data_IF_513512938894
#
_entry.id   IF_513512938894
#
_cell.length_a   1.000
_cell.length_b   1.000
_cell.length_c   1.000
_cell.angle_alpha   90.00
_cell.angle_beta   90.00
_cell.angle_gamma   90.00
#
_symmetry.space_group_name_H-M   'P 1'
#
loop_
_entity.id
_entity.type
_entity.pdbx_description
1 polymer ?
#
# COMPACT_ATOMS: atom_id res chain seq x y z
N UNK A 1 -5.99 -20.12 -10.96
CA UNK A 1 -6.69 -19.51 -9.86
C UNK A 1 -7.39 -18.08 -10.46
N UNK A 2 -8.27 -17.18 -10.00
CA UNK A 2 -8.75 -16.21 -10.37
C UNK A 2 -7.42 -15.48 -10.31
N UNK A 3 -8.16 -14.01 -11.15
CA UNK A 3 -7.38 -13.17 -11.81
C UNK A 3 -8.25 -11.33 -11.50
N UNK A 4 -7.72 -10.70 -11.53
CA UNK A 4 -7.61 -9.22 -11.05
C UNK A 4 -8.72 -9.46 -12.74
N UNK A 5 -9.71 -8.59 -12.46
CA UNK A 5 -10.68 -8.64 -13.86
C UNK A 5 -11.66 -9.77 -13.97
N UNK A 6 -11.79 -10.59 -13.31
CA UNK A 6 -12.18 -12.18 -13.21
C UNK A 6 -13.41 -11.38 -13.06
N UNK A 7 -14.98 -11.70 -12.90
CA UNK A 7 -16.36 -11.71 -12.33
C UNK A 7 -16.76 -12.67 -11.75
N UNK A 8 -16.66 -12.38 -10.79
CA UNK A 8 -17.31 -13.58 -9.29
C UNK A 8 -18.90 -13.31 -9.34
N UNK A 9 -19.47 -14.76 -10.07
CA UNK A 9 -21.24 -14.89 -9.79
C UNK A 9 -21.51 -15.76 -8.63
N UNK A 10 -20.99 -16.74 -8.46
CA UNK A 10 -21.31 -17.60 -7.25
C UNK A 10 -20.21 -17.33 -6.21
N UNK A 11 -20.29 -18.10 -4.79
CA UNK A 11 -20.13 -17.81 -4.01
C UNK A 11 -20.11 -19.23 -2.92
N UNK A 12 -19.62 -20.24 -2.81
CA UNK A 12 -20.25 -21.46 -2.18
C UNK A 12 -21.65 -22.02 -2.69
N UNK A 13 -21.43 -21.95 -3.92
CA UNK A 13 -22.70 -22.98 -4.96
C UNK A 13 -23.84 -21.44 -4.51
N UNK A 14 -24.08 -20.16 -4.04
CA UNK A 14 -25.28 -19.47 -3.82
C UNK A 14 -24.68 -18.30 -5.25
N UNK A 15 -25.88 -17.89 -6.34
CA UNK A 15 -25.35 -16.89 -6.70
C UNK A 15 -25.46 -15.64 -6.23
N UNK A 16 -24.20 -15.32 -6.82
CA UNK A 16 -24.48 -13.54 -6.23
C UNK A 16 -25.92 -12.66 -6.82
N UNK A 17 -26.20 -12.00 -6.62
CA UNK A 17 -27.18 -10.92 -7.17
C UNK A 17 -27.31 -9.31 -6.17
N UNK A 18 -27.72 -8.55 -7.25
CA UNK A 18 -27.77 -7.11 -6.56
C UNK A 18 -28.36 -7.18 -5.02
N UNK A 19 -29.44 -7.91 -4.33
CA UNK A 19 -29.67 -7.87 -3.16
C UNK A 19 -29.06 -8.88 -2.25
N UNK A 20 -28.14 -9.46 -2.47
CA UNK A 20 -27.34 -10.25 -1.36
C UNK A 20 -25.64 -10.50 -1.51
N UNK A 21 -25.20 -9.85 -2.87
CA UNK A 21 -23.66 -9.28 -2.73
C UNK A 21 -23.07 -9.04 -1.88
N UNK A 22 -23.49 -7.94 -1.28
CA UNK A 22 -23.30 -6.85 -0.34
C UNK A 22 -22.69 -7.86 1.33
N UNK A 23 -24.14 -8.74 1.32
CA UNK A 23 -23.55 -9.41 2.60
C UNK A 23 -22.53 -10.54 2.90
N UNK A 24 -22.45 -10.53 1.30
CA UNK A 24 -21.50 -12.00 1.21
C UNK A 24 -20.06 -11.05 0.97
N UNK A 25 -19.89 -10.34 0.40
CA UNK A 25 -18.78 -9.58 0.00
C UNK A 25 -18.31 -8.88 1.70
N UNK A 26 -19.28 -8.52 2.93
CA UNK A 26 -19.22 -7.97 4.14
C UNK A 26 -18.56 -9.18 4.97
N UNK A 27 -19.25 -10.42 4.52
CA UNK A 27 -18.08 -11.48 5.14
C UNK A 27 -17.05 -12.16 5.16
N UNK A 28 -16.96 -12.21 3.84
CA UNK A 28 -15.62 -12.24 3.25
C UNK A 28 -14.35 -11.36 3.37
N UNK A 29 -14.86 -9.89 3.61
CA UNK A 29 -13.83 -9.28 4.03
C UNK A 29 -13.53 -8.98 5.41
N UNK A 30 -14.60 -8.93 6.19
CA UNK A 30 -14.62 -8.82 7.97
C UNK A 30 -14.42 -10.29 8.43
N UNK A 31 -14.86 -11.13 7.97
CA UNK A 31 -15.05 -12.60 9.04
C UNK A 31 -14.69 -13.31 8.24
N UNK A 32 -13.51 -13.69 7.39
CA UNK A 32 -12.81 -14.63 6.43
C UNK A 32 -12.75 -15.88 7.26
N UNK A 33 -13.30 -17.15 7.18
CA UNK A 33 -12.92 -18.19 7.50
C UNK A 33 -13.56 -19.65 6.68
N UNK A 34 -12.48 -20.81 7.05
CA UNK A 34 -12.38 -22.05 5.97
C UNK A 34 -12.23 -22.26 4.61
N UNK A 35 -12.56 -22.67 3.89
CA UNK A 35 -12.86 -22.81 2.15
C UNK A 35 -14.25 -22.26 1.27
N UNK A 36 -13.54 -21.40 0.63
CA UNK A 36 -14.78 -20.80 -0.46
C UNK A 36 -14.63 -21.24 -1.56
N UNK A 37 -15.51 -21.82 -2.40
CA UNK A 37 -15.45 -22.26 -3.61
C UNK A 37 -16.21 -20.84 -4.61
N UNK A 38 -15.66 -20.49 -5.36
CA UNK A 38 -15.86 -18.83 -6.02
C UNK A 38 -16.00 -19.60 -7.37
N UNK A 39 -17.33 -19.33 -7.99
CA UNK A 39 -17.43 -19.76 -9.62
C UNK A 39 -17.30 -18.40 -10.40
N UNK A 40 -16.79 -18.08 -11.44
CA UNK A 40 -16.25 -16.75 -11.94
C UNK A 40 -15.94 -16.91 -13.78
N UNK A 41 -16.34 -16.10 -14.39
CA UNK A 41 -16.28 -15.74 -15.66
C UNK A 41 -14.95 -14.73 -15.85
N UNK A 42 -14.30 -15.11 -17.27
CA UNK A 42 -13.02 -14.26 -17.20
C UNK A 42 -13.16 -13.58 -19.07
N UNK A 43 -12.35 -12.42 -18.96
CA UNK A 43 -13.04 -11.30 -19.87
C UNK A 43 -14.32 -11.34 -20.28
N UNK A 44 -15.16 -11.36 -19.81
CA UNK A 44 -16.35 -11.34 -20.03
C UNK A 44 -17.25 -12.34 -20.98
N UNK A 45 -16.66 -13.23 -21.17
CA UNK A 45 -16.93 -13.96 -21.74
C UNK A 45 -18.02 -15.10 -20.85
N UNK A 46 -19.03 -15.13 -21.14
CA UNK A 46 -20.09 -15.80 -20.31
C UNK A 46 -20.54 -17.44 -21.01
N UNK A 47 -19.86 -17.74 -22.04
CA UNK A 47 -19.60 -18.86 -22.27
C UNK A 47 -18.65 -20.16 -21.60
N UNK A 48 -17.96 -19.89 -21.10
CA UNK A 48 -17.20 -20.30 -20.54
C UNK A 48 -16.38 -20.01 -18.58
N UNK A 49 -17.45 -20.43 -17.68
CA UNK A 49 -16.76 -20.37 -16.90
C UNK A 49 -16.39 -21.31 -15.58
N UNK A 50 -15.57 -20.76 -14.78
CA UNK A 50 -14.39 -20.94 -14.18
C UNK A 50 -14.89 -21.40 -12.31
N UNK A 51 -14.01 -22.26 -11.83
CA UNK A 51 -14.03 -22.22 -10.64
C UNK A 51 -12.57 -22.58 -10.04
N UNK A 52 -12.71 -21.88 -8.53
CA UNK A 52 -11.42 -21.66 -7.78
C UNK A 52 -12.22 -21.94 -6.39
N UNK A 53 -11.17 -22.67 -5.43
CA UNK A 53 -11.24 -22.43 -4.06
C UNK A 53 -10.46 -21.89 -3.39
N UNK A 54 -10.76 -20.97 -2.56
CA UNK A 54 -9.60 -20.41 -1.80
C UNK A 54 -9.56 -20.47 -0.04
N UNK A 55 -8.23 -20.65 0.47
CA UNK A 55 -8.51 -20.98 2.20
C UNK A 55 -8.26 -19.99 3.13
N UNK A 56 -9.30 -19.42 3.40
CA UNK A 56 -9.08 -18.01 4.00
C UNK A 56 -7.96 -18.58 5.15
N UNK A 57 -6.69 -17.38 4.72
CA UNK A 57 -5.17 -16.87 5.61
C UNK A 57 -5.15 -15.70 5.73
N UNK A 58 -4.21 -15.84 7.08
CA UNK A 58 -3.48 -14.46 7.37
C UNK A 58 -2.65 -14.05 6.39
N UNK A 59 -3.29 -12.89 5.59
CA UNK A 59 -1.85 -12.67 4.63
C UNK A 59 -1.77 -10.76 5.30
N UNK A 60 -0.32 -10.89 5.04
CA UNK A 60 0.09 -9.50 5.25
C UNK A 60 -0.04 -8.75 3.41
N UNK A 61 -0.60 -7.67 3.76
CA UNK A 61 -0.76 -7.52 2.17
C UNK A 61 0.31 -5.79 2.15
N UNK A 62 0.84 -6.70 0.77
CA UNK A 62 2.38 -5.10 -0.05
C UNK A 62 1.44 -4.68 -0.95
N UNK A 63 1.47 -3.16 -0.26
CA UNK A 63 1.32 -2.06 -1.02
C UNK A 63 2.14 -1.95 -1.98
N UNK A 64 3.48 -1.81 -2.18
CA UNK A 64 4.47 -2.08 -3.38
C UNK A 64 3.64 -2.69 -4.72
N UNK A 65 2.97 -2.04 -5.49
CA UNK A 65 2.54 -2.99 -6.50
C UNK A 65 3.91 -2.80 -7.53
N UNK A 66 4.34 -1.93 -7.30
CA UNK A 66 6.00 -2.19 -8.83
C UNK A 66 6.54 -1.07 -7.85
N UNK A 67 8.34 -1.56 -8.69
CA UNK A 67 9.60 -0.92 -8.47
C UNK A 67 10.43 -0.81 -9.23
N UNK A 68 11.10 -0.13 -9.19
CA UNK A 68 12.37 -0.30 -10.19
C UNK A 68 13.33 0.91 -10.32
N UNK A 69 15.10 0.83 -10.65
CA UNK A 69 15.73 1.62 -10.66
C UNK A 69 16.26 1.39 -12.04
N UNK A 70 15.68 2.81 -12.92
CA UNK A 70 15.99 3.13 -14.01
C UNK A 70 17.02 3.63 -14.39
N UNK A 71 17.75 4.01 -15.56
CA UNK A 71 19.01 4.66 -15.66
C UNK A 71 19.34 5.17 -16.99
N UNK A 72 19.02 6.40 -17.13
CA UNK A 72 18.90 7.25 -18.27
C UNK A 72 19.69 9.16 -18.08
N UNK A 73 20.92 8.62 -19.04
CA UNK A 73 22.62 9.18 -18.90
C UNK A 73 23.08 9.14 -17.95
N UNK A 74 23.51 10.21 -16.92
CA UNK A 74 23.75 10.18 -15.85
C UNK A 74 23.10 9.74 -14.26
N UNK A 75 21.11 9.85 -14.64
CA UNK A 75 20.22 9.68 -13.52
C UNK A 75 20.24 8.03 -13.36
N UNK A 76 19.90 7.63 -12.08
CA UNK A 76 19.49 6.67 -11.41
C UNK A 76 18.08 7.09 -10.61
N UNK A 77 17.07 6.55 -11.67
CA UNK A 77 15.54 6.70 -11.22
C UNK A 77 14.88 6.04 -10.74
N UNK A 78 14.79 5.94 -9.51
CA UNK A 78 13.85 5.22 -8.41
C UNK A 78 12.62 5.22 -8.49
N UNK A 79 11.93 4.16 -9.22
CA UNK A 79 10.32 4.38 -9.57
C UNK A 79 9.32 3.67 -8.74
N UNK A 80 8.28 4.26 -8.16
CA UNK A 80 7.64 3.46 -6.83
C UNK A 80 6.55 3.75 -7.15
N UNK A 81 5.67 2.51 -7.32
CA UNK A 81 3.81 2.84 -7.36
C UNK A 81 3.51 2.17 -6.28
N UNK A 82 2.72 2.62 -5.38
CA UNK A 82 2.02 2.60 -4.24
C UNK A 82 1.07 2.94 -3.90
N UNK A 83 0.50 1.68 -3.48
CA UNK A 83 -1.09 1.78 -3.87
C UNK A 83 -2.35 2.38 -2.33
N UNK A 84 -1.68 2.09 -1.27
CA UNK A 84 -2.13 2.81 -0.07
C UNK A 84 -0.66 2.82 0.93
N UNK A 85 -1.31 3.80 2.72
CA UNK A 85 -0.28 3.68 3.31
C UNK A 85 -0.72 3.01 4.81
N UNK A 86 -0.81 1.73 3.94
CA UNK A 86 -1.08 0.41 5.58
C UNK A 86 0.00 0.32 6.34
N UNK A 87 -0.17 1.16 7.91
CA UNK A 87 0.49 0.66 8.68
C UNK A 87 1.95 -0.70 9.11
N UNK A 88 1.08 -1.38 8.44
CA UNK A 88 0.83 -3.20 8.60
C UNK A 88 2.26 -3.84 7.60
N UNK A 89 2.39 -2.64 6.39
CA UNK A 89 3.10 -3.24 5.58
C UNK A 89 3.98 -2.01 5.46
N UNK A 90 4.72 -1.52 6.35
CA UNK A 90 6.19 -0.55 6.65
C UNK A 90 7.25 -1.45 5.97
N UNK A 91 7.72 -2.81 6.11
CA UNK A 91 8.82 -3.89 5.79
C UNK A 91 8.70 -3.61 4.42
N UNK A 92 7.96 -3.82 3.85
CA UNK A 92 7.96 -3.45 2.30
C UNK A 92 8.52 -2.48 1.28
N UNK A 93 8.01 -1.23 2.09
CA UNK A 93 8.43 0.59 1.96
C UNK A 93 9.73 0.41 2.24
N UNK A 94 10.40 0.06 3.08
CA UNK A 94 11.62 0.13 3.78
C UNK A 94 12.91 -0.61 2.97
N UNK A 95 12.05 -1.65 2.53
CA UNK A 95 12.67 -2.67 1.50
C UNK A 95 13.41 -2.13 0.32
N UNK A 96 12.59 -1.00 -0.21
CA UNK A 96 12.33 -0.48 -1.45
C UNK A 96 13.07 0.76 -1.01
N UNK A 97 13.41 1.35 -0.20
CA UNK A 97 13.97 2.52 0.34
C UNK A 97 15.33 2.26 0.49
N UNK A 98 15.54 1.14 1.05
CA UNK A 98 16.90 0.34 0.90
C UNK A 98 17.33 -0.05 -0.13
N UNK A 99 17.06 -0.39 -0.98
CA UNK A 99 17.41 -0.77 -2.32
C UNK A 99 17.59 0.46 -2.99
N UNK A 100 16.72 1.56 -3.13
CA UNK A 100 16.96 2.44 -4.04
C UNK A 100 18.70 3.44 -3.26
N UNK A 101 18.40 3.47 -1.28
CA UNK A 101 20.02 3.92 -1.33
C UNK A 101 21.19 3.26 -1.57
N UNK A 102 20.86 1.97 -1.90
CA UNK A 102 22.13 1.16 -2.21
C UNK A 102 22.21 1.27 -3.73
N UNK A 103 21.71 1.49 -4.47
CA UNK A 103 21.77 1.90 -5.66
C UNK A 103 22.09 2.90 -6.33
N UNK A 104 22.07 3.93 -5.06
CA UNK A 104 22.32 5.68 -5.25
C UNK A 104 21.33 6.46 -5.86
N UNK A 105 20.22 6.11 -5.74
CA UNK A 105 19.59 6.97 -6.91
C UNK A 105 19.54 8.77 -6.64
N UNK A 106 19.24 9.02 -8.14
CA UNK A 106 19.59 10.76 -7.96
C UNK A 106 18.38 11.22 -7.87
N UNK A 107 17.04 10.82 -8.46
CA UNK A 107 15.88 11.02 -8.96
C UNK A 107 14.89 9.92 -8.23
N UNK A 108 13.59 10.42 -8.40
CA UNK A 108 12.69 9.40 -7.22
C UNK A 108 11.21 9.86 -8.23
N UNK A 109 11.09 8.41 -8.69
CA UNK A 109 9.46 8.82 -9.46
C UNK A 109 8.47 8.21 -8.60
N UNK A 110 7.74 8.38 -7.33
CA UNK A 110 6.62 8.19 -6.51
C UNK A 110 5.20 8.64 -7.78
N UNK A 111 4.94 6.90 -7.99
CA UNK A 111 3.36 7.06 -8.00
C UNK A 111 2.30 6.80 -7.31
N UNK A 112 1.57 7.99 -6.67
CA UNK A 112 -0.12 7.86 -6.17
C UNK A 112 -0.96 8.00 -6.53
N UNK A 113 -1.04 7.71 -7.97
CA UNK A 113 -2.20 7.05 -9.01
C UNK A 113 -3.13 5.92 -8.46
N UNK A 114 -4.58 6.06 -8.09
CA UNK A 114 -5.13 5.48 -7.21
C UNK A 114 -5.08 4.60 -5.77
N UNK A 115 -3.61 5.72 -5.08
CA UNK A 115 -3.45 5.68 -3.59
C UNK A 115 -4.60 6.32 -2.93
N UNK A 116 -5.48 5.60 -2.05
CA UNK A 116 -6.50 6.36 -1.19
C UNK A 116 -5.98 7.06 -0.15
N UNK A 117 -4.99 7.02 0.11
CA UNK A 117 -4.59 7.34 1.83
C UNK A 117 -4.06 6.29 2.45
N UNK A 118 -4.38 6.55 3.88
CA UNK A 118 -3.91 5.41 4.74
C UNK A 118 -3.14 6.19 6.14
N UNK A 119 -2.19 5.26 6.42
CA UNK A 119 -1.97 6.03 7.81
C UNK A 119 -0.69 7.12 7.58
N UNK A 120 -0.73 8.26 8.62
CA UNK A 120 -0.11 9.27 8.64
C UNK A 120 1.22 9.15 9.01
N UNK A 121 1.34 8.39 9.64
CA UNK A 121 2.32 7.50 9.96
C UNK A 121 3.43 7.38 9.13
N UNK A 122 2.68 6.12 7.95
CA UNK A 122 3.43 5.61 7.03
C UNK A 122 4.09 7.21 6.01
N UNK A 123 2.95 7.97 5.64
CA UNK A 123 2.93 8.68 4.95
C UNK A 123 4.38 9.56 4.81
N UNK A 124 4.52 9.91 6.30
CA UNK A 124 5.49 10.47 7.44
C UNK A 124 6.90 9.88 7.35
N UNK A 125 6.84 8.47 7.70
CA UNK A 125 8.33 7.71 7.38
C UNK A 125 8.79 7.95 5.74
N UNK A 126 8.00 7.49 4.65
CA UNK A 126 8.54 7.74 3.61
C UNK A 126 8.83 9.28 3.03
N UNK A 127 7.91 10.34 3.39
CA UNK A 127 8.46 11.52 3.11
C UNK A 127 9.64 12.18 3.86
N UNK A 128 9.68 11.34 5.05
CA UNK A 128 11.29 11.50 5.45
C UNK A 128 12.73 11.20 4.83
N UNK A 129 12.14 9.85 4.45
CA UNK A 129 13.37 9.24 3.50
C UNK A 129 13.47 10.50 2.16
N UNK A 130 12.64 10.57 1.44
CA UNK A 130 12.64 11.23 -0.15
C UNK A 130 13.16 12.70 0.68
N UNK A 131 12.63 13.84 2.09
CA UNK A 131 12.96 14.85 2.16
C UNK A 131 14.66 14.53 3.13
N UNK A 132 15.15 13.77 3.45
CA UNK A 132 16.61 13.78 3.73
C UNK A 132 16.81 13.99 5.32
N UNK A 133 17.77 13.97 6.30
CA UNK A 133 18.31 14.27 7.13
C UNK A 133 18.66 15.88 7.42
N UNK A 134 18.21 16.59 6.33
CA UNK A 134 18.37 18.05 6.22
C UNK A 134 17.39 18.76 7.15
N UNK A 135 15.97 17.90 7.08
CA UNK A 135 15.11 18.62 7.48
C UNK A 135 13.86 17.85 8.66
N UNK A 136 14.91 17.25 9.26
CA UNK A 136 14.41 16.46 10.53
C UNK A 136 13.84 17.48 11.87
N UNK A 137 13.75 18.82 11.72
CA UNK A 137 13.16 19.68 12.34
C UNK A 137 12.09 20.83 11.80
N UNK A 138 11.74 20.51 10.40
CA UNK A 138 10.88 20.67 9.45
C UNK A 138 9.15 20.18 9.92
N UNK A 139 8.41 20.63 9.45
CA UNK A 139 6.95 20.67 9.99
C UNK A 139 6.90 19.62 8.99
N UNK A 140 6.53 18.38 8.74
CA UNK A 140 5.73 17.52 7.50
C UNK A 140 4.34 17.75 7.88
N UNK A 141 4.02 18.01 9.02
CA UNK A 141 1.96 18.12 8.53
C UNK A 141 1.67 18.53 10.19
N UNK A 142 0.85 19.81 9.93
CA UNK A 142 0.24 20.58 11.08
C UNK A 142 -1.49 19.42 11.06
N UNK A 143 -1.65 19.19 12.26
CA UNK A 143 -2.79 17.92 12.58
C UNK A 143 -3.77 19.52 13.61
N UNK A 144 -4.58 19.53 12.80
CA UNK A 144 -5.83 20.36 14.01
C UNK A 144 -6.84 19.19 13.91
N UNK A 145 -7.26 19.01 15.38
CA UNK A 145 -7.82 18.27 15.49
C UNK A 145 -9.47 18.56 15.94
N UNK A 146 -11.02 18.09 16.08
CA UNK A 146 -12.03 18.44 16.22
C UNK A 146 -12.43 19.44 17.26
N UNK A 147 -11.50 18.77 18.47
CA UNK A 147 -11.52 19.75 19.60
C UNK A 147 -10.63 21.24 19.32
N UNK A 148 -10.67 21.70 17.86
CA UNK A 148 -9.68 22.86 17.79
C UNK A 148 -8.52 23.11 18.56
N UNK A 149 -7.39 21.83 19.13
CA UNK A 149 -6.04 21.96 18.98
C UNK A 149 -5.60 21.74 18.01
N UNK A 150 -4.22 22.33 18.02
CA UNK A 150 -3.43 22.21 17.00
C UNK A 150 -2.11 21.28 17.15
N UNK A 151 -1.61 20.14 17.10
CA UNK A 151 -0.04 19.78 16.65
C UNK A 151 0.45 19.77 15.32
N UNK A 152 1.86 20.03 15.66
CA UNK A 152 2.82 19.99 14.37
C UNK A 152 3.72 18.78 14.74
N UNK A 153 3.63 17.83 13.54
CA UNK A 153 4.52 16.52 13.13
C UNK A 153 5.27 17.10 12.74
N UNK A 154 6.65 16.66 12.94
CA UNK A 154 8.12 16.95 12.90
C UNK A 154 8.52 15.20 11.68
N UNK A 155 8.47 15.93 10.63
CA UNK A 155 9.48 14.65 9.63
C UNK A 155 10.19 13.54 10.98
N UNK A 156 10.49 12.66 10.24
CA UNK A 156 10.63 11.39 11.42
C UNK A 156 12.52 11.51 11.22
N UNK A 157 13.27 11.04 12.47
CA UNK A 157 14.39 10.48 12.49
C UNK A 157 14.87 11.87 13.90
N UNK A 158 14.07 12.52 14.67
CA UNK A 158 14.56 12.87 15.88
C UNK A 158 14.68 12.14 16.99
N UNK A 159 14.81 12.95 17.64
CA UNK A 159 15.26 11.76 19.19
C UNK A 159 14.10 11.77 20.05
N UNK A 160 12.65 11.87 19.45
CA UNK A 160 11.40 12.47 20.39
C UNK A 160 10.51 11.62 19.59
N UNK A 161 10.76 10.62 18.24
CA UNK A 161 9.95 10.15 17.61
C UNK A 161 9.50 8.63 17.86
N UNK A 162 7.85 8.93 18.39
CA UNK A 162 7.67 8.39 18.96
C UNK A 162 6.09 6.84 18.31
N UNK A 163 6.12 7.69 17.22
CA UNK A 163 5.15 6.30 16.23
C UNK A 163 5.57 4.86 15.91
N UNK A 164 6.80 4.25 16.49
CA UNK A 164 7.45 3.15 16.60
C UNK A 164 7.68 2.95 15.58
N UNK A 165 7.77 3.24 14.28
CA UNK A 165 8.17 2.59 12.90
C UNK A 165 9.89 3.26 12.66
N UNK A 166 10.66 3.60 13.87
CA UNK A 166 12.09 3.78 13.50
C UNK A 166 12.49 4.97 12.36
N UNK A 167 13.52 4.97 12.00
CA UNK A 167 14.17 6.26 11.29
C UNK A 167 14.49 5.79 9.63
N UNK A 168 14.05 6.65 9.19
CA UNK A 168 13.90 6.20 7.82
C UNK A 168 15.03 6.68 7.34
N UNK A 169 15.42 5.85 6.00
CA UNK A 169 16.79 5.88 5.65
C UNK A 169 16.58 7.40 4.49
N UNK A 170 17.76 7.87 4.87
CA UNK A 170 17.60 9.05 3.99
C UNK A 170 18.52 8.37 2.02
N UNK A 171 17.52 9.03 1.26
CA UNK A 171 17.35 8.75 -0.12
C UNK A 171 19.03 9.71 -1.32
N UNK A 172 19.60 10.48 -0.22
CA UNK A 172 20.18 11.49 -0.76
C UNK A 172 19.74 12.21 -1.82
N UNK A 173 18.49 12.26 -2.27
CA UNK A 173 17.44 13.35 -3.43
C UNK A 173 17.91 15.06 -2.74
N UNK A 174 18.74 15.66 -3.29
CA UNK A 174 18.71 16.92 -2.95
C UNK A 174 18.19 17.65 -4.07
#
# INVERSE_FOLDING_TARGET
GMKRGDTIFKVNGLTLTSSNYQTYMSQLYYNPSGTYTFEFIRDADMESSYTAEVTAANYIYNPVLYSAVLSEGSHKIGYLVLENFDLNCQEFVEDIINQFAENSITDLILDLRFNPGGAVAQSRYLASAIAGTSHLDDTFVKVTFRNGNTQDWKFRGGPNDQDGLGIAKDLGLD
#
